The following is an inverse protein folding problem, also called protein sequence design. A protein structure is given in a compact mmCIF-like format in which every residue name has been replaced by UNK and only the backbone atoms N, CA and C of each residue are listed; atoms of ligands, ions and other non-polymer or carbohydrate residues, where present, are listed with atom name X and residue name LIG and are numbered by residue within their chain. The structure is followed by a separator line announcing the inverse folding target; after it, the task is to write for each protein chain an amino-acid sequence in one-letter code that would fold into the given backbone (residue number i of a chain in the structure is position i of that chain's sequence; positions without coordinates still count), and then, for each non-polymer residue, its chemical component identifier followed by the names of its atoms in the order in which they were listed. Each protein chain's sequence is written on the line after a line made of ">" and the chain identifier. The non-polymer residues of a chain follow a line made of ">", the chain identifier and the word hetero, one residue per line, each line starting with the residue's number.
data_IF_442116590524
#
_entry.id   IF_442116590524
#
_cell.length_a   1.000
_cell.length_b   1.000
_cell.length_c   1.000
_cell.angle_alpha   90.00
_cell.angle_beta   90.00
_cell.angle_gamma   90.00
#
_symmetry.space_group_name_H-M   'P 1'
#
loop_
_entity.id
_entity.type
_entity.pdbx_description
1 polymer ?
#
# COMPACT_ATOMS: atom_id res chain seq x y z
N UNK A 1 -32.03 -5.27 -36.51
CA UNK A 1 -30.97 -6.26 -36.73
C UNK A 1 -30.79 -7.53 -36.66
N UNK A 2 -30.34 -7.96 -37.79
CA UNK A 2 -29.94 -9.62 -38.15
C UNK A 2 -28.83 -10.37 -37.20
N UNK A 3 -29.17 -11.41 -36.99
CA UNK A 3 -27.61 -12.16 -36.09
C UNK A 3 -26.77 -12.15 -37.20
N UNK A 4 -27.00 -12.36 -37.87
CA UNK A 4 -25.98 -12.98 -38.92
C UNK A 4 -25.17 -11.97 -39.45
N UNK A 5 -25.73 -10.48 -39.54
CA UNK A 5 -24.84 -9.53 -39.92
C UNK A 5 -24.43 -8.69 -38.34
N UNK A 6 -24.71 -9.28 -37.41
CA UNK A 6 -24.16 -8.45 -35.97
C UNK A 6 -22.91 -8.94 -35.53
N UNK A 7 -21.94 -7.97 -35.18
CA UNK A 7 -20.47 -7.85 -35.04
C UNK A 7 -20.70 -7.19 -34.07
N UNK A 8 -19.79 -7.75 -32.91
CA UNK A 8 -18.63 -7.12 -31.31
C UNK A 8 -18.13 -6.29 -31.79
N UNK A 9 -17.95 -5.01 -31.78
CA UNK A 9 -16.73 -4.11 -31.81
C UNK A 9 -15.61 -4.52 -30.41
N UNK A 10 -14.35 -4.74 -31.02
CA UNK A 10 -13.00 -5.59 -30.28
C UNK A 10 -12.58 -4.50 -29.04
N UNK A 11 -13.20 -2.93 -29.57
CA UNK A 11 -12.18 -2.00 -28.35
C UNK A 11 -13.45 -0.83 -27.61
N UNK A 12 -15.18 -1.21 -27.98
CA UNK A 12 -15.78 -0.70 -27.22
C UNK A 12 -16.94 -1.64 -26.77
N UNK A 13 -16.82 -2.34 -26.99
CA UNK A 13 -17.75 -3.81 -26.72
C UNK A 13 -19.37 -4.05 -27.16
N UNK A 14 -19.27 -2.93 -28.45
CA UNK A 14 -20.85 -2.31 -28.81
C UNK A 14 -20.71 -3.29 -29.77
N UNK A 15 -22.30 -3.60 -30.04
CA UNK A 15 -22.85 -4.83 -31.20
C UNK A 15 -23.45 -3.98 -32.28
N UNK A 16 -23.10 -4.13 -33.84
CA UNK A 16 -23.34 -3.20 -34.66
C UNK A 16 -23.20 -3.78 -36.21
N UNK A 17 -24.18 -3.91 -36.88
CA UNK A 17 -23.88 -4.04 -38.55
C UNK A 17 -22.95 -4.01 -39.32
N UNK A 18 -22.49 -2.45 -39.32
CA UNK A 18 -21.64 -1.68 -40.23
C UNK A 18 -20.21 -2.36 -40.14
N UNK A 19 -19.67 -1.59 -41.21
CA UNK A 19 -17.91 -2.46 -41.23
C UNK A 19 -17.19 -1.46 -40.49
N UNK A 20 -17.26 0.17 -40.43
CA UNK A 20 -16.78 0.79 -38.80
C UNK A 20 -18.19 1.22 -37.57
N UNK A 21 -16.94 0.98 -36.32
CA UNK A 21 -17.89 1.63 -35.22
C UNK A 21 -18.37 2.27 -35.35
N UNK A 22 -19.89 3.14 -35.03
CA UNK A 22 -20.25 4.24 -35.04
C UNK A 22 -19.85 4.91 -33.66
N UNK A 23 -19.55 4.20 -32.75
CA UNK A 23 -18.95 4.75 -30.86
C UNK A 23 -17.63 5.51 -31.24
N UNK A 24 -16.94 4.00 -31.90
CA UNK A 24 -14.92 4.50 -31.64
C UNK A 24 -14.39 4.56 -32.67
N UNK A 25 -15.43 4.26 -34.05
CA UNK A 25 -14.39 4.47 -35.37
C UNK A 25 -13.81 3.43 -35.70
N UNK A 26 -13.70 2.05 -35.05
CA UNK A 26 -12.72 1.05 -35.01
C UNK A 26 -12.93 0.13 -36.47
N UNK A 27 -12.32 -0.38 -36.93
CA UNK A 27 -12.64 -1.79 -37.98
C UNK A 27 -12.34 -2.56 -37.67
N UNK A 28 -12.31 -3.00 -36.30
CA UNK A 28 -11.93 -4.27 -35.59
C UNK A 28 -13.19 -4.80 -34.95
N UNK A 29 -13.36 -6.13 -35.53
CA UNK A 29 -14.94 -6.91 -35.49
C UNK A 29 -14.64 -8.74 -34.78
N UNK A 30 -15.10 -9.43 -34.16
CA UNK A 30 -15.71 -10.48 -33.60
C UNK A 30 -17.08 -10.65 -34.32
N UNK A 31 -17.21 -11.79 -35.22
CA UNK A 31 -18.77 -12.27 -35.67
C UNK A 31 -19.41 -13.36 -34.45
N UNK A 32 -20.52 -13.03 -34.23
CA UNK A 32 -21.36 -13.60 -33.56
C UNK A 32 -22.49 -14.79 -33.86
N UNK A 33 -22.43 -15.71 -33.34
CA UNK A 33 -22.73 -16.50 -34.27
C UNK A 33 -24.62 -16.88 -33.44
N UNK A 34 -24.43 -16.66 -32.35
CA UNK A 34 -25.84 -16.96 -31.23
C UNK A 34 -26.16 -15.91 -30.44
N UNK A 35 -26.74 -15.20 -30.07
CA UNK A 35 -27.33 -14.44 -28.58
C UNK A 35 -27.82 -15.01 -27.64
N UNK A 36 -27.08 -14.97 -26.74
CA UNK A 36 -27.15 -15.82 -25.38
C UNK A 36 -28.42 -15.15 -24.39
N UNK A 37 -29.59 -14.94 -24.40
CA UNK A 37 -30.36 -14.28 -23.15
C UNK A 37 -29.41 -14.59 -21.83
N UNK A 38 -29.14 -13.46 -21.81
CA UNK A 38 -28.52 -13.02 -19.85
C UNK A 38 -30.29 -13.40 -19.71
N UNK A 39 -29.98 -14.53 -18.37
CA UNK A 39 -30.63 -15.21 -17.85
C UNK A 39 -31.22 -14.10 -16.64
N UNK A 40 -32.27 -13.25 -17.20
CA UNK A 40 -33.37 -12.85 -16.93
C UNK A 40 -33.18 -12.80 -15.05
N UNK A 41 -32.60 -11.39 -14.23
CA UNK A 41 -32.29 -11.38 -13.37
C UNK A 41 -32.74 -12.07 -12.33
N UNK A 42 -32.06 -13.15 -11.37
CA UNK A 42 -32.32 -14.09 -10.84
C UNK A 42 -33.38 -13.60 -9.98
N UNK A 43 -35.00 -13.77 -10.18
CA UNK A 43 -35.66 -13.17 -9.53
C UNK A 43 -35.57 -14.60 -8.43
N UNK A 44 -35.43 -15.42 -8.04
CA UNK A 44 -34.49 -16.58 -6.96
C UNK A 44 -34.02 -15.26 -5.97
N UNK A 45 -34.42 -15.58 -5.05
CA UNK A 45 -33.85 -14.21 -3.98
C UNK A 45 -32.34 -14.88 -3.65
N UNK A 46 -31.51 -14.54 -3.65
CA UNK A 46 -30.29 -15.14 -2.98
C UNK A 46 -30.64 -15.61 -1.90
N UNK A 47 -30.41 -16.58 -1.52
CA UNK A 47 -30.40 -17.01 0.38
C UNK A 47 -29.25 -15.86 0.85
N UNK A 48 -30.11 -15.45 2.03
CA UNK A 48 -29.56 -14.53 2.99
C UNK A 48 -28.31 -15.25 3.40
N UNK A 49 -26.99 -14.43 2.88
CA UNK A 49 -25.62 -14.70 3.40
C UNK A 49 -25.42 -14.58 5.39
N UNK A 50 -25.05 -15.74 5.46
CA UNK A 50 -25.66 -15.48 7.13
C UNK A 50 -24.35 -14.54 7.71
N UNK A 51 -24.41 -13.71 8.56
CA UNK A 51 -23.95 -12.58 8.95
C UNK A 51 -22.21 -12.82 9.21
N UNK A 52 -22.52 -14.06 9.98
CA UNK A 52 -21.45 -14.49 10.47
C UNK A 52 -20.06 -14.77 9.31
N UNK A 53 -20.42 -15.10 8.19
CA UNK A 53 -19.41 -15.65 6.91
C UNK A 53 -19.33 -14.33 6.84
N UNK A 54 -19.84 -12.86 6.60
CA UNK A 54 -19.28 -11.68 6.21
C UNK A 54 -17.93 -11.04 6.97
N UNK A 55 -18.34 -11.44 8.43
CA UNK A 55 -17.34 -11.30 9.30
C UNK A 55 -16.12 -11.90 9.39
N UNK A 56 -16.31 -13.20 8.66
CA UNK A 56 -15.09 -13.63 8.60
C UNK A 56 -14.31 -13.21 7.51
N UNK A 57 -15.08 -12.87 6.17
CA UNK A 57 -14.43 -12.77 5.31
C UNK A 57 -13.81 -11.34 5.41
N UNK A 58 -14.48 -10.54 6.33
CA UNK A 58 -13.84 -8.84 6.72
C UNK A 58 -12.88 -9.09 7.40
N UNK A 59 -12.30 -9.92 8.56
CA UNK A 59 -11.39 -10.27 9.30
C UNK A 59 -10.17 -10.78 8.19
N UNK A 60 -10.49 -11.84 7.30
CA UNK A 60 -9.41 -12.42 6.56
C UNK A 60 -8.84 -11.22 5.70
N UNK A 61 -9.72 -10.27 5.13
CA UNK A 61 -9.39 -9.04 4.18
C UNK A 61 -8.96 -8.02 4.55
N UNK A 62 -9.70 -7.75 6.16
CA UNK A 62 -8.65 -6.32 6.56
C UNK A 62 -7.49 -6.65 7.50
N UNK A 63 -6.08 -5.92 6.24
CA UNK A 63 -5.22 -6.13 7.33
C UNK A 63 -4.95 -5.24 8.62
N UNK A 64 -5.60 -5.96 9.99
CA UNK A 64 -5.88 -5.54 11.00
C UNK A 64 -4.27 -5.02 10.96
N UNK A 65 -3.82 -3.28 11.44
CA UNK A 65 -2.46 -3.06 11.76
C UNK A 65 -2.60 -3.86 12.83
N UNK A 66 -1.37 -4.51 13.24
CA UNK A 66 -1.53 -5.27 14.57
C UNK A 66 -1.25 -4.13 15.54
N UNK A 67 -1.74 -3.83 16.61
CA UNK A 67 -1.51 -2.86 17.59
C UNK A 67 -0.21 -2.70 18.09
N UNK A 68 0.19 -1.71 18.51
CA UNK A 68 1.85 -1.48 18.81
C UNK A 68 2.07 -3.11 19.55
N UNK A 69 2.87 -4.05 18.49
CA UNK A 69 3.44 -5.03 19.18
C UNK A 69 4.26 -5.01 20.23
N UNK A 70 4.01 -5.57 21.20
CA UNK A 70 4.83 -5.63 22.93
C UNK A 70 6.54 -5.47 22.13
N UNK A 71 6.77 -5.65 21.05
CA UNK A 71 8.10 -4.67 20.61
C UNK A 71 8.55 -3.27 20.49
N UNK A 72 7.13 -2.97 20.10
CA UNK A 72 7.13 -1.31 20.49
C UNK A 72 7.53 -0.83 21.74
N UNK A 73 6.52 -1.35 22.74
CA UNK A 73 6.64 -0.88 24.01
C UNK A 73 8.54 -1.62 24.79
N UNK A 74 8.97 -2.29 24.42
CA UNK A 74 10.52 -2.92 24.79
C UNK A 74 11.54 -1.86 24.32
N UNK A 75 11.10 -1.38 22.56
CA UNK A 75 11.80 -0.48 22.72
C UNK A 75 12.10 0.73 23.10
N UNK A 76 10.80 1.37 22.97
CA UNK A 76 10.82 2.72 24.12
C UNK A 76 11.33 2.79 25.28
N UNK A 77 11.84 1.28 26.26
CA UNK A 77 12.04 1.27 27.24
C UNK A 77 13.79 1.10 27.15
N UNK A 78 14.20 0.65 26.14
CA UNK A 78 15.53 0.24 25.85
C UNK A 78 16.36 1.82 24.97
N UNK A 79 15.45 2.86 24.45
CA UNK A 79 16.14 3.64 24.16
C UNK A 79 16.09 4.55 25.32
N UNK A 80 16.01 4.63 26.57
CA UNK A 80 15.81 5.37 28.14
C UNK A 80 17.01 5.17 28.15
N UNK A 81 17.37 3.92 28.46
CA UNK A 81 18.78 3.41 28.91
C UNK A 81 19.98 3.71 28.01
N UNK A 82 20.10 3.84 26.88
CA UNK A 82 21.03 4.21 26.00
C UNK A 82 21.35 5.89 25.93
N UNK A 83 20.21 6.79 26.04
CA UNK A 83 19.98 8.10 26.60
C UNK A 83 21.19 8.26 27.99
N UNK A 84 20.50 7.82 28.63
CA UNK A 84 21.38 7.55 30.29
C UNK A 84 22.80 7.20 30.37
N UNK A 85 23.32 6.26 29.47
CA UNK A 85 24.38 6.02 29.27
C UNK A 85 25.59 7.13 28.67
N UNK A 86 25.00 7.72 27.54
CA UNK A 86 25.83 8.59 26.50
C UNK A 86 25.86 9.80 27.65
N UNK A 87 24.72 10.23 28.54
CA UNK A 87 24.65 11.54 29.43
C UNK A 87 26.02 11.28 30.19
N UNK A 88 26.30 10.16 31.18
CA UNK A 88 27.26 10.24 32.04
C UNK A 88 28.45 9.66 31.30
N UNK A 89 28.55 9.30 30.10
CA UNK A 89 30.14 9.29 29.60
C UNK A 89 30.42 10.52 28.87
N UNK A 90 29.62 11.40 28.65
CA UNK A 90 30.03 12.61 27.76
C UNK A 90 30.44 13.44 29.42
N UNK A 91 29.68 13.44 30.42
CA UNK A 91 29.58 14.26 31.62
C UNK A 91 31.21 13.92 32.10
N UNK A 92 31.60 12.46 32.13
CA UNK A 92 33.30 12.23 32.43
C UNK A 92 34.30 12.36 31.46
N UNK A 93 33.92 12.63 29.85
CA UNK A 93 35.01 12.89 29.09
C UNK A 93 34.77 14.38 29.64
N UNK A 94 34.30 15.49 29.93
CA UNK A 94 34.35 16.77 30.28
C UNK A 94 35.54 16.99 31.15
N UNK A 95 35.34 16.08 32.61
CA UNK A 95 36.53 15.37 33.40
C UNK A 95 37.38 15.78 33.24
N UNK A 96 38.02 14.70 32.45
CA UNK A 96 39.02 14.23 31.88
C UNK A 96 39.83 15.11 31.08
N UNK A 97 39.25 16.38 30.23
CA UNK A 97 39.77 17.31 29.81
C UNK A 97 40.46 18.64 30.44
N UNK A 98 41.08 18.09 32.00
CA UNK A 98 41.82 19.46 32.41
C UNK A 98 42.89 19.62 30.99
N UNK A 99 43.25 20.34 31.51
CA UNK A 99 44.32 21.21 30.16
C UNK A 99 45.79 20.89 31.16
N UNK A 100 46.84 20.29 29.93
CA UNK A 100 48.02 20.59 30.72
C UNK A 100 48.23 22.25 30.68
N UNK A 101 48.33 22.82 31.83
CA UNK A 101 49.41 23.95 31.95
C UNK A 101 50.44 24.23 31.49
N UNK A 102 50.07 25.59 30.44
CA UNK A 102 51.64 25.57 29.28
C UNK A 102 52.42 26.65 30.21
N UNK A 103 53.29 26.63 30.47
CA UNK A 103 54.09 27.97 31.43
C UNK A 103 55.35 27.94 30.48
N UNK A 104 55.20 29.15 30.05
CA UNK A 104 56.65 30.14 29.18
C UNK A 104 56.71 30.79 30.06
N UNK A 105 58.19 31.51 29.65
CA UNK A 105 58.64 32.42 30.43
C UNK A 105 60.51 31.91 30.33
N UNK A 106 61.45 32.87 29.76
CA UNK A 106 61.58 34.14 28.71
C UNK A 106 62.93 34.67 29.01
N UNK A 107 62.94 35.58 27.94
CA UNK A 107 64.24 36.28 28.04
C UNK A 107 65.92 36.35 27.98
N UNK A 108 66.98 36.69 27.07
CA UNK A 108 68.30 37.48 27.62
C UNK A 108 69.22 37.15 26.64
N UNK A 109 68.84 38.51 25.91
CA UNK A 109 69.81 38.74 25.13
C UNK A 109 71.48 39.35 25.25
N UNK A 110 72.35 38.72 24.69
CA UNK A 110 73.42 39.36 24.55
C UNK A 110 74.18 38.86 23.66
#
# INVERSE_FOLDING_TARGET
>A
MQLHVARLCMDCEEVHDAQMCPVCGSETFAFISRWIPAPERRRRPRPPTPPDTVNTYRELLSPAPAGPSGVARWLRRGAVGVAAVTAVGWAWQRRSRRPSSIDPVEAGDK
#
